data_IF_652261428461
#
_entry.id   IF_652261428461
#
_cell.length_a   1.000
_cell.length_b   1.000
_cell.length_c   1.000
_cell.angle_alpha   90.00
_cell.angle_beta   90.00
_cell.angle_gamma   90.00
#
_symmetry.space_group_name_H-M   'P 1'
#
loop_
_entity.id
_entity.type
_entity.pdbx_description
1 polymer ?
#
# COMPACT_ATOMS: atom_id res chain seq x y z
N UNK A 1 6.92 21.18 3.53
CA UNK A 1 6.21 19.84 2.75
C UNK A 1 7.24 18.90 2.64
N UNK A 2 7.74 17.70 3.76
CA UNK A 2 8.56 17.09 3.18
C UNK A 2 8.19 16.01 1.92
N UNK A 3 9.50 15.30 1.40
CA UNK A 3 9.73 15.00 0.21
C UNK A 3 9.71 13.38 0.74
N UNK A 4 9.65 12.49 -0.25
CA UNK A 4 10.00 10.95 -0.18
C UNK A 4 11.11 10.70 0.48
N UNK A 5 12.64 11.23 -0.20
CA UNK A 5 13.31 11.30 0.50
C UNK A 5 13.63 11.14 2.08
N UNK A 6 13.02 12.31 2.58
CA UNK A 6 12.71 12.39 4.27
C UNK A 6 12.84 11.28 4.61
N UNK A 7 12.16 10.35 4.17
CA UNK A 7 11.79 8.77 4.71
C UNK A 7 12.65 7.55 4.74
N UNK A 8 13.79 7.97 3.71
CA UNK A 8 14.75 7.34 3.47
C UNK A 8 14.99 6.50 4.70
N UNK A 9 15.16 4.76 4.71
CA UNK A 9 15.72 3.77 5.56
C UNK A 9 15.71 4.51 7.20
N UNK A 10 13.74 4.62 7.21
CA UNK A 10 13.40 5.46 8.72
C UNK A 10 13.44 4.22 9.55
N UNK A 11 12.56 2.52 8.64
CA UNK A 11 12.39 1.58 9.24
C UNK A 11 13.57 0.53 8.84
N UNK A 12 14.70 0.76 8.53
CA UNK A 12 16.10 0.01 8.19
C UNK A 12 15.78 -1.33 9.52
N UNK A 13 15.77 -2.26 8.39
CA UNK A 13 15.65 -3.59 9.17
C UNK A 13 14.48 -4.09 9.40
N UNK A 14 13.37 -3.45 9.62
CA UNK A 14 12.00 -3.44 9.90
C UNK A 14 11.13 -4.66 8.98
N UNK A 15 10.05 -5.45 9.92
CA UNK A 15 8.90 -5.48 9.27
C UNK A 15 7.70 -4.98 9.02
N UNK A 16 7.43 -4.29 7.78
CA UNK A 16 6.45 -3.65 7.08
C UNK A 16 5.09 -4.66 6.91
N UNK A 17 3.78 -4.10 7.27
CA UNK A 17 2.77 -4.46 6.80
C UNK A 17 2.70 -3.45 5.88
N UNK A 18 1.97 -4.33 4.73
CA UNK A 18 1.31 -3.30 3.76
C UNK A 18 0.04 -3.64 3.69
N UNK A 19 -1.47 -2.91 3.97
CA UNK A 19 -2.14 -3.06 4.51
C UNK A 19 -3.31 -2.28 3.13
N UNK A 20 -3.77 -3.32 2.14
CA UNK A 20 -4.92 -3.07 1.27
C UNK A 20 -6.67 -3.27 1.95
N UNK A 21 -7.32 -3.32 1.51
CA UNK A 21 -8.56 -3.17 1.38
C UNK A 21 -9.66 -4.27 1.36
N UNK A 22 -8.90 -5.57 1.26
CA UNK A 22 -9.54 -6.83 0.92
C UNK A 22 -10.30 -7.55 1.71
N UNK A 23 -11.15 -8.16 1.79
CA UNK A 23 -10.84 -9.58 2.84
C UNK A 23 -10.48 -9.82 4.37
N UNK A 24 -9.24 -9.87 3.54
CA UNK A 24 -7.95 -10.72 4.56
C UNK A 24 -7.63 -9.71 5.76
N UNK A 25 -8.19 -8.53 5.47
CA UNK A 25 -7.44 -7.24 6.27
C UNK A 25 -8.36 -7.80 7.99
N UNK A 26 -9.63 -8.24 7.52
CA UNK A 26 -10.23 -8.87 8.96
C UNK A 26 -9.50 -9.96 9.71
N UNK A 27 -8.48 -10.55 9.38
CA UNK A 27 -7.84 -11.53 9.77
C UNK A 27 -6.52 -10.92 10.32
N UNK A 28 -6.42 -9.47 10.43
CA UNK A 28 -5.46 -8.99 10.89
C UNK A 28 -5.14 -8.45 12.69
N UNK A 29 -4.31 -9.14 13.00
CA UNK A 29 -4.57 -9.13 14.82
C UNK A 29 -3.34 -8.20 14.94
N UNK A 30 -3.62 -7.29 16.03
CA UNK A 30 -2.60 -6.55 17.03
C UNK A 30 -1.54 -5.57 16.05
N UNK A 31 -1.91 -4.85 14.62
CA UNK A 31 -1.74 -3.92 14.12
C UNK A 31 -0.62 -3.23 14.32
N UNK A 32 -0.49 -2.84 15.74
CA UNK A 32 0.42 -2.08 16.74
C UNK A 32 1.33 -2.55 16.93
N UNK A 33 1.55 -3.56 16.71
CA UNK A 33 3.09 -4.35 17.07
C UNK A 33 3.76 -4.34 16.00
N UNK A 34 3.10 -4.00 14.89
CA UNK A 34 4.30 -3.79 13.27
C UNK A 34 4.38 -2.38 13.05
N UNK A 35 5.26 -2.16 11.92
CA UNK A 35 5.11 -0.92 11.10
C UNK A 35 4.01 -0.77 9.91
N UNK A 36 2.76 0.34 9.75
CA UNK A 36 1.82 0.03 9.40
C UNK A 36 1.86 0.55 8.48
N UNK A 37 1.91 0.09 6.83
CA UNK A 37 1.39 1.27 5.56
C UNK A 37 -0.18 0.84 4.97
N UNK A 38 -1.31 1.80 5.09
CA UNK A 38 -2.00 1.67 4.86
C UNK A 38 -2.52 1.98 3.45
N UNK A 39 -3.80 1.45 2.85
CA UNK A 39 -4.02 1.76 1.48
C UNK A 39 -5.47 2.14 1.66
N UNK A 40 -5.54 3.55 0.56
CA UNK A 40 -7.06 4.31 0.53
C UNK A 40 -7.92 4.27 2.09
N UNK A 41 -8.75 3.84 2.19
CA UNK A 41 -10.44 3.56 3.57
C UNK A 41 -9.76 2.47 4.42
N UNK A 42 -8.55 2.33 4.21
CA UNK A 42 -7.66 1.25 5.49
C UNK A 42 -8.60 1.72 7.05
N UNK A 43 -8.05 3.22 7.15
CA UNK A 43 -8.98 3.97 8.20
C UNK A 43 -10.08 3.00 8.58
N UNK A 44 -10.79 2.42 8.00
CA UNK A 44 -12.56 1.98 8.68
C UNK A 44 -11.91 0.94 8.90
N UNK A 45 -10.93 -0.18 9.03
CA UNK A 45 -10.31 -1.13 10.12
C UNK A 45 -9.49 -0.40 11.38
N UNK A 46 -8.52 -0.17 10.88
CA UNK A 46 -7.66 0.55 12.11
C UNK A 46 -6.53 1.62 11.61
N UNK A 47 -5.76 2.75 12.45
CA UNK A 47 -4.96 3.61 12.33
C UNK A 47 -4.15 3.38 11.75
N UNK A 48 -3.60 3.49 10.69
CA UNK A 48 -2.14 2.67 9.89
C UNK A 48 -1.29 3.74 9.99
N UNK A 49 0.21 3.21 10.87
CA UNK A 49 1.10 4.55 10.95
C UNK A 49 1.41 5.44 9.79
N UNK A 50 1.14 5.05 8.49
CA UNK A 50 1.54 5.56 7.06
C UNK A 50 0.23 5.63 6.42
N UNK A 51 0.03 6.30 5.06
CA UNK A 51 -1.36 6.03 4.49
C UNK A 51 -1.05 5.92 2.95
N UNK A 52 -0.96 5.53 1.77
CA UNK A 52 -0.83 5.80 0.78
C UNK A 52 -2.31 6.13 -0.03
N UNK A 53 -2.44 7.10 -0.24
CA UNK A 53 -3.74 7.58 -1.33
C UNK A 53 -3.40 8.07 -3.17
N UNK A 54 -3.30 7.13 -3.80
CA UNK A 54 -2.92 7.51 -5.47
C UNK A 54 -4.35 7.89 -6.12
N UNK A 55 -5.04 7.57 -5.68
CA UNK A 55 -6.12 7.62 -6.59
C UNK A 55 -7.04 9.28 -6.10
N UNK A 56 -7.45 9.88 -6.89
CA UNK A 56 -8.27 11.40 -6.85
C UNK A 56 -9.41 10.78 -5.82
N UNK A 57 -10.28 11.91 -5.41
CA UNK A 57 -11.31 12.09 -4.76
C UNK A 57 -12.56 11.31 -5.45
N UNK A 58 -12.78 11.63 -6.91
CA UNK A 58 -13.91 11.31 -7.54
C UNK A 58 -13.86 9.82 -7.61
N UNK A 59 -12.46 9.29 -7.63
CA UNK A 59 -12.62 7.87 -7.32
C UNK A 59 -13.12 6.75 -6.08
N UNK A 60 -13.69 7.50 -5.28
CA UNK A 60 -13.83 6.93 -4.04
C UNK A 60 -15.14 6.92 -4.27
N UNK A 61 -16.07 5.83 -4.20
CA UNK A 61 -17.79 5.62 -3.66
C UNK A 61 -17.99 5.82 -2.70
N UNK A 62 -19.50 6.05 -2.06
CA UNK A 62 -19.85 6.20 -0.82
C UNK A 62 -19.03 7.06 -0.12
N UNK A 63 -19.16 6.45 1.19
CA UNK A 63 -18.26 7.29 2.20
C UNK A 63 -16.66 6.79 2.03
N UNK A 64 -15.99 6.60 1.27
CA UNK A 64 -14.96 5.84 1.41
C UNK A 64 -13.67 6.84 1.64
N UNK A 65 -14.00 8.20 1.31
CA UNK A 65 -13.01 8.76 1.37
C UNK A 65 -13.25 9.53 2.84
N UNK A 66 -14.36 9.88 2.90
CA UNK A 66 -13.95 9.97 4.76
C UNK A 66 -13.33 9.35 5.86
N UNK A 67 -12.97 8.02 5.73
CA UNK A 67 -11.97 7.73 6.04
C UNK A 67 -10.36 7.89 5.71
N UNK A 68 -10.07 8.13 4.60
CA UNK A 68 -9.35 8.86 4.37
C UNK A 68 -8.67 10.45 4.71
N UNK A 69 -9.56 11.29 5.05
CA UNK A 69 -9.88 12.72 5.59
C UNK A 69 -9.89 12.42 6.98
N UNK A 70 -10.08 11.46 7.67
CA UNK A 70 -10.34 10.98 9.04
C UNK A 70 -9.30 10.38 9.59
N UNK A 71 -8.69 10.20 8.99
CA UNK A 71 -7.20 9.26 9.57
C UNK A 71 -6.55 9.94 10.13
N UNK A 72 -5.50 8.90 10.94
CA UNK A 72 -4.39 9.39 12.17
C UNK A 72 -3.48 9.16 12.16
N UNK A 73 -2.86 8.87 10.30
CA UNK A 73 -1.49 8.32 9.93
C UNK A 73 -0.85 9.72 9.95
N UNK A 74 0.27 9.09 10.78
CA UNK A 74 1.44 10.32 11.05
C UNK A 74 1.91 10.52 9.99
N UNK A 75 1.62 10.52 8.48
CA UNK A 75 1.85 10.76 6.93
C UNK A 75 0.87 10.31 5.82
N UNK A 76 0.22 11.42 4.95
CA UNK A 76 -0.64 10.50 3.61
C UNK A 76 0.94 10.64 2.88
N UNK A 77 0.91 9.79 2.14
CA UNK A 77 2.04 9.21 0.62
C UNK A 77 1.09 10.03 -0.77
N UNK A 78 0.78 10.53 -1.10
CA UNK A 78 0.68 10.98 -2.69
C UNK A 78 1.21 11.90 -3.43
N UNK A 79 1.13 11.78 -4.45
CA UNK A 79 1.23 12.80 -5.56
C UNK A 79 0.35 14.05 -5.65
N UNK A 80 -0.70 13.62 -5.45
CA UNK A 80 -2.43 14.62 -5.65
C UNK A 80 -1.85 16.06 -4.46
N UNK A 81 -3.03 16.33 -4.88
CA UNK A 81 -3.63 17.53 -3.87
C UNK A 81 -4.96 17.16 -3.69
N UNK A 82 -4.77 16.49 -2.48
CA UNK A 82 -6.47 15.85 -1.83
C UNK A 82 -7.08 16.80 -1.24
N UNK A 83 -6.56 18.05 -0.70
CA UNK A 83 -6.93 18.65 0.49
C UNK A 83 -7.24 18.19 2.20
N UNK A 84 -6.23 17.33 2.16
CA UNK A 84 -6.24 16.69 3.46
C UNK A 84 -5.93 17.94 4.85
N UNK A 85 -5.81 17.07 5.79
CA UNK A 85 -5.15 18.20 7.09
C UNK A 85 -4.31 16.95 7.64
N UNK A 86 -4.04 15.92 7.24
CA UNK A 86 -2.62 14.86 7.88
C UNK A 86 -1.83 15.62 7.02
N UNK A 87 -0.19 15.69 7.56
CA UNK A 87 0.56 16.00 7.09
C UNK A 87 0.96 15.03 5.84
N UNK A 88 0.81 15.74 4.36
CA UNK A 88 1.26 14.74 3.59
C UNK A 88 2.79 14.96 3.02
N UNK A 89 3.56 13.63 2.30
CA UNK A 89 4.68 13.54 1.85
C UNK A 89 4.57 13.34 0.39
N UNK A 90 5.37 13.75 -0.38
CA UNK A 90 5.29 14.05 -2.09
C UNK A 90 6.41 12.99 -2.61
N UNK A 91 5.86 12.71 -3.59
CA UNK A 91 6.85 11.67 -3.99
C UNK A 91 6.30 11.67 -5.82
N UNK A 92 7.35 11.16 -6.72
CA UNK A 92 6.91 11.02 -8.07
C UNK A 92 6.93 9.87 -8.03
N UNK A 93 5.61 9.70 -9.40
CA UNK A 93 5.43 8.47 -9.78
C UNK A 93 6.57 7.94 -10.99
N UNK A 94 7.23 6.77 -10.70
CA UNK A 94 8.04 6.52 -11.28
C UNK A 94 7.43 5.35 -12.25
N UNK A 95 8.17 4.35 -13.07
CA UNK A 95 7.40 3.37 -14.19
C UNK A 95 6.41 2.34 -13.61
N UNK A 96 5.79 2.32 -14.73
CA UNK A 96 4.28 1.07 -14.12
C UNK A 96 5.33 -0.43 -14.24
N UNK A 97 4.84 -1.17 -13.39
CA UNK A 97 5.57 -2.06 -12.82
C UNK A 97 7.11 -2.18 -12.90
N UNK A 98 7.68 -1.05 -12.01
CA UNK A 98 8.94 -1.03 -12.05
C UNK A 98 9.37 -1.59 -11.07
N UNK A 99 11.18 -2.28 -11.05
CA UNK A 99 11.64 -2.19 -9.39
C UNK A 99 12.59 -1.41 -9.41
N UNK A 100 13.26 -0.67 -10.22
CA UNK A 100 14.52 0.14 -9.70
C UNK A 100 14.08 1.02 -8.71
N UNK A 101 14.59 1.31 -7.58
CA UNK A 101 14.21 1.38 -6.03
C UNK A 101 15.51 2.82 -5.91
N UNK A 102 16.67 3.04 -6.68
CA UNK A 102 17.67 3.82 -6.75
C UNK A 102 17.38 5.44 -6.77
N UNK A 103 16.37 6.00 -7.05
CA UNK A 103 16.16 7.39 -6.75
C UNK A 103 14.99 7.04 -5.93
N UNK A 104 15.16 7.86 -4.66
CA UNK A 104 15.06 7.62 -3.58
C UNK A 104 13.49 9.14 -3.58
N UNK A 105 13.33 9.54 -4.04
CA UNK A 105 11.83 10.54 -4.51
C UNK A 105 11.00 9.83 -5.41
N UNK A 106 11.12 8.41 -6.15
CA UNK A 106 10.01 7.82 -6.40
C UNK A 106 9.40 6.60 -6.07
N UNK A 107 8.50 6.40 -6.23
CA UNK A 107 7.43 5.13 -6.45
C UNK A 107 6.92 4.91 -7.64
N UNK A 108 7.46 3.43 -7.46
CA UNK A 108 6.78 2.83 -9.06
C UNK A 108 5.36 2.09 -8.54
N UNK A 109 4.86 1.80 -9.50
CA UNK A 109 3.27 1.26 -9.77
C UNK A 109 2.62 0.61 -10.77
N UNK A 110 1.36 0.21 -10.31
CA UNK A 110 0.48 -0.53 -11.21
C UNK A 110 -0.58 -0.30 -10.90
N UNK A 111 -1.65 -1.17 -11.72
CA UNK A 111 -3.51 -0.87 -11.50
C UNK A 111 -3.70 -0.63 -10.01
N UNK A 112 -2.91 -1.13 -9.16
CA UNK A 112 -3.34 -1.73 -7.47
C UNK A 112 -2.27 -0.11 -6.45
N UNK A 113 -2.72 0.15 -5.71
CA UNK A 113 -2.53 1.10 -4.90
C UNK A 113 -1.42 0.17 -3.58
N UNK A 114 -1.54 -1.37 -3.32
CA UNK A 114 -0.53 -1.77 -2.01
C UNK A 114 1.01 -1.93 -2.74
N UNK A 115 0.43 -2.16 -4.38
CA UNK A 115 1.80 -1.83 -5.48
C UNK A 115 3.06 -0.91 -4.85
N UNK A 116 2.21 0.33 -4.74
CA UNK A 116 2.61 2.06 -4.60
C UNK A 116 3.40 1.63 -2.85
N UNK A 117 2.52 0.82 -2.40
CA UNK A 117 2.96 1.16 -0.89
C UNK A 117 3.95 -0.11 -0.66
N UNK A 118 4.13 -0.87 -1.14
CA UNK A 118 5.47 -2.04 -0.87
C UNK A 118 6.93 -1.25 -1.43
N UNK A 119 6.48 -0.15 -2.40
CA UNK A 119 7.37 0.62 -3.29
C UNK A 119 8.43 1.72 -2.20
N UNK A 120 7.11 1.91 -1.54
CA UNK A 120 7.32 3.04 -0.10
C UNK A 120 7.73 2.16 0.93
N UNK A 121 7.66 0.96 1.41
CA UNK A 121 7.47 0.00 2.86
C UNK A 121 9.53 -0.09 2.21
N UNK A 122 9.92 -0.38 0.84
CA UNK A 122 11.47 -0.50 0.62
C UNK A 122 11.99 0.78 0.92
N UNK A 123 11.76 2.17 0.33
CA UNK A 123 12.63 3.40 0.66
C UNK A 123 12.66 3.74 2.01
N UNK A 124 11.47 2.95 2.78
CA UNK A 124 11.64 3.18 3.98
C UNK A 124 12.67 2.14 4.87
N UNK A 125 13.46 1.09 3.96
CA UNK A 125 14.46 0.31 4.31
C UNK A 125 13.89 -1.10 5.16
N UNK A 126 12.42 -1.23 5.00
CA UNK A 126 11.99 -2.57 5.34
C UNK A 126 12.82 -3.72 4.79
N UNK A 127 13.36 -4.56 5.82
CA UNK A 127 13.65 -6.15 5.35
C UNK A 127 12.91 -7.17 5.14
N UNK A 128 11.57 -6.79 5.16
CA UNK A 128 10.18 -7.66 5.19
C UNK A 128 9.63 -7.10 5.25
N UNK A 129 8.59 -7.57 4.37
CA UNK A 129 7.14 -6.80 3.98
C UNK A 129 6.27 -8.15 3.88
N UNK A 130 4.97 -7.74 4.41
CA UNK A 130 4.30 -8.42 4.84
C UNK A 130 2.95 -8.09 3.61
N UNK A 131 2.03 -8.76 3.18
CA UNK A 131 0.86 -8.37 2.29
C UNK A 131 -0.35 -8.71 3.25
N UNK A 132 -1.62 -7.98 3.45
CA UNK A 132 -2.64 -8.44 3.99
C UNK A 132 -3.85 -7.42 3.30
N UNK A 133 -4.81 -8.13 3.40
CA UNK A 133 -6.07 -7.57 2.16
C UNK A 133 -5.56 -7.21 0.73
N UNK A 134 -4.50 -7.52 0.25
CA UNK A 134 -4.56 -7.60 -0.96
C UNK A 134 -4.83 -9.04 -1.85
N UNK A 135 -5.85 -9.05 -1.51
CA UNK A 135 -6.87 -10.38 -2.11
C UNK A 135 -7.06 -10.41 -3.69
N UNK A 136 -7.86 -9.25 -4.32
CA UNK A 136 -8.53 -9.44 -5.25
C UNK A 136 -9.41 -10.58 -5.60
N UNK A 137 -10.17 -10.51 -4.48
CA UNK A 137 -11.25 -11.21 -4.37
C UNK A 137 -12.75 -10.26 -4.87
N UNK A 138 -14.07 -10.78 -4.49
CA UNK A 138 -15.04 -10.17 -4.85
C UNK A 138 -15.27 -8.98 -3.92
N UNK A 139 -15.01 -8.94 -3.07
CA UNK A 139 -15.32 -8.16 -1.37
C UNK A 139 -13.99 -6.87 -0.77
N UNK A 140 -14.71 -6.09 -0.56
CA UNK A 140 -13.81 -5.35 0.44
C UNK A 140 -13.81 -6.05 2.11
N UNK A 141 -12.76 -5.55 2.73
CA UNK A 141 -13.01 -5.80 4.01
C UNK A 141 -14.14 -5.66 4.94
N UNK A 142 -15.06 -4.37 4.37
CA UNK A 142 -16.32 -3.70 5.06
C UNK A 142 -17.73 -4.34 4.46
N UNK A 143 -17.59 -5.50 3.50
CA UNK A 143 -19.04 -5.98 3.30
C UNK A 143 -18.92 -6.36 1.95
N UNK A 144 -20.28 -6.77 1.18
CA UNK A 144 -20.03 -7.18 0.09
C UNK A 144 -20.44 -5.98 -0.90
N UNK A 145 -18.77 -5.90 -1.62
CA UNK A 145 -19.16 -4.58 -3.17
C UNK A 145 -19.01 -5.31 -4.05
N UNK A 146 -19.34 -6.17 -4.56
CA UNK A 146 -19.49 -6.65 -5.96
C UNK A 146 -17.91 -7.42 -5.95
N UNK A 147 -18.13 -7.50 -7.37
CA UNK A 147 -16.87 -7.99 -8.26
C UNK A 147 -15.60 -6.88 -8.18
N UNK A 148 -14.65 -7.18 -7.88
CA UNK A 148 -13.00 -6.17 -7.82
C UNK A 148 -12.84 -5.78 -9.20
N UNK A 149 -12.71 -4.73 -9.49
CA UNK A 149 -12.46 -4.22 -10.93
C UNK A 149 -11.49 -4.57 -11.65
N UNK A 150 -10.27 -5.38 -10.93
CA UNK A 150 -9.02 -5.63 -11.42
C UNK A 150 -9.33 -7.92 -11.21
N UNK A 151 -10.23 -8.38 -11.14
CA UNK A 151 -10.64 -9.43 -10.97
C UNK A 151 -10.12 -10.61 -12.63
N UNK A 152 -10.29 -9.35 -13.67
CA UNK A 152 -10.30 -9.97 -15.08
C UNK A 152 -8.43 -9.72 -15.13
N UNK A 153 -7.56 -8.99 -14.69
CA UNK A 153 -6.54 -9.21 -14.69
C UNK A 153 -5.26 -9.90 -13.45
N UNK A 154 -5.85 -10.75 -12.75
CA UNK A 154 -5.66 -11.17 -11.65
C UNK A 154 -3.81 -12.48 -12.44
N UNK A 155 -3.86 -12.67 -13.94
CA UNK A 155 -2.76 -13.16 -14.19
C UNK A 155 -1.46 -12.00 -14.32
N UNK A 156 -2.06 -10.68 -14.62
CA UNK A 156 -1.22 -9.56 -15.04
C UNK A 156 -0.54 -9.34 -13.57
N UNK A 157 -1.69 -9.32 -12.71
CA UNK A 157 -0.86 -8.69 -11.51
C UNK A 157 -0.15 -9.86 -10.71
N UNK A 158 -0.53 -11.00 -10.34
CA UNK A 158 0.67 -12.25 -10.05
C UNK A 158 1.65 -12.18 -10.89
N UNK A 159 1.73 -11.51 -11.95
CA UNK A 159 3.71 -11.75 -12.91
C UNK A 159 3.82 -9.92 -11.93
N UNK A 160 2.85 -9.26 -12.01
CA UNK A 160 3.86 -8.04 -11.52
C UNK A 160 4.40 -8.20 -10.34
N UNK A 161 3.66 -8.97 -9.61
CA UNK A 161 4.11 -8.91 -7.79
C UNK A 161 5.23 -9.92 -8.28
N UNK A 162 5.07 -11.15 -8.72
CA UNK A 162 6.07 -11.56 -8.56
C UNK A 162 7.60 -11.57 -9.61
N UNK A 163 7.48 -10.45 -10.74
CA UNK A 163 8.46 -9.57 -10.88
C UNK A 163 9.61 -8.91 -9.59
N UNK A 164 8.21 -8.25 -8.63
CA UNK A 164 9.05 -7.33 -7.83
C UNK A 164 9.33 -8.13 -6.84
N UNK A 165 8.45 -9.24 -6.06
CA UNK A 165 9.02 -10.30 -5.74
C UNK A 165 10.82 -11.00 -5.83
N UNK A 166 10.96 -11.11 -7.09
CA UNK A 166 12.14 -11.41 -7.46
C UNK A 166 12.88 -10.34 -7.28
N UNK A 167 12.79 -8.98 -7.74
CA UNK A 167 14.10 -8.44 -7.49
C UNK A 167 14.37 -7.68 -5.87
N UNK A 168 13.03 -7.69 -5.42
CA UNK A 168 13.69 -7.76 -3.40
C UNK A 168 14.32 -8.80 -2.94
N UNK A 169 13.91 -9.75 -3.01
CA UNK A 169 15.01 -10.85 -3.22
C UNK A 169 16.43 -10.96 -3.44
N UNK A 170 16.61 -10.11 -4.61
CA UNK A 170 17.96 -10.24 -4.73
C UNK A 170 18.60 -9.01 -4.23
N UNK A 171 17.79 -8.12 -3.63
CA UNK A 171 18.31 -7.01 -2.60
C UNK A 171 18.31 -7.57 -1.36
N UNK A 172 17.67 -8.69 -0.78
CA UNK A 172 17.87 -9.05 0.50
C UNK A 172 16.80 -8.51 1.06
N UNK A 173 15.46 -8.55 0.81
CA UNK A 173 13.98 -8.03 1.13
C UNK A 173 13.64 -9.04 0.73
N UNK A 174 12.82 -9.74 1.60
CA UNK A 174 11.98 -10.44 1.89
C UNK A 174 10.23 -10.38 1.58
N UNK A 175 9.14 -10.06 0.36
CA UNK A 175 7.84 -10.07 0.05
C UNK A 175 7.21 -11.23 0.61
N UNK A 176 6.48 -11.26 1.31
CA UNK A 176 5.63 -12.32 2.03
C UNK A 176 4.21 -11.97 1.69
N UNK A 177 3.47 -12.99 1.08
CA UNK A 177 1.67 -12.52 1.59
C UNK A 177 1.39 -13.32 2.84
N UNK A 178 0.74 -12.53 3.80
CA UNK A 178 0.08 -13.47 4.69
C UNK A 178 -1.46 -13.38 5.12
N UNK A 179 -1.82 -13.45 3.75
CA UNK A 179 -3.41 -13.56 3.73
C UNK A 179 -3.43 -15.15 3.25
N UNK A 180 -4.26 -15.50 3.77
CA UNK A 180 -4.93 -17.31 3.63
C UNK A 180 -5.94 -17.43 2.69
N UNK A 181 -6.74 -16.02 2.16
CA UNK A 181 -7.55 -15.43 1.36
C UNK A 181 -6.74 -15.68 -0.26
N UNK A 182 -6.01 -14.90 -0.07
CA UNK A 182 -5.19 -14.37 -1.39
C UNK A 182 -5.66 -14.57 -2.52
N UNK A 183 -5.32 -14.25 -3.82
CA UNK A 183 -5.26 -15.41 -5.24
C UNK A 183 -3.72 -14.87 -5.67
N UNK A 184 -2.93 -13.68 -5.12
CA UNK A 184 -1.41 -13.93 -5.00
C UNK A 184 -0.45 -15.19 -4.72
#
# INVERSE_FOLDING_TARGET
MPTLGSFGNRHAGETILVCGCGPSLNDLENPERFVTIGVNDVGRRFQPDYLVVVNPRNQFNSDRFHYIETSKAKFVFTQLDLGLKIPAARFQLGKYGGTDFSNPETLHYTRNSPYVAVCLAVQMGARRIGLIGVDFTDHHFFGATGRHPLAGSLSQIDEEYRKLGKALAASGIDLVNVSKRSRL
#
